data_IF_832084889980
#
_entry.id   IF_832084889980
#
_cell.length_a   1.000
_cell.length_b   1.000
_cell.length_c   1.000
_cell.angle_alpha   90.00
_cell.angle_beta   90.00
_cell.angle_gamma   90.00
#
_symmetry.space_group_name_H-M   'P 1'
#
loop_
_entity.id
_entity.type
_entity.pdbx_description
1 polymer ?
#
# COMPACT_ATOMS: atom_id res chain seq x y z
N UNK A 1 53.65 -48.35 -14.08
CA UNK A 1 53.56 -47.16 -15.21
C UNK A 1 53.72 -45.90 -14.21
N UNK A 2 54.70 -45.24 -14.18
CA UNK A 2 54.82 -44.01 -13.32
C UNK A 2 54.63 -42.55 -14.30
N UNK A 3 53.73 -41.64 -13.93
CA UNK A 3 53.75 -40.46 -14.23
C UNK A 3 52.38 -39.81 -14.38
N UNK A 4 51.68 -39.46 -13.52
CA UNK A 4 50.48 -38.22 -14.08
C UNK A 4 50.02 -37.33 -12.79
N UNK A 5 50.92 -36.70 -12.22
CA UNK A 5 50.69 -36.35 -11.26
C UNK A 5 51.27 -34.63 -10.73
N UNK A 6 51.29 -33.44 -11.54
CA UNK A 6 51.95 -32.44 -11.78
C UNK A 6 50.89 -31.38 -12.60
N UNK A 7 49.83 -30.93 -12.05
CA UNK A 7 49.84 -29.78 -13.14
C UNK A 7 48.07 -28.93 -12.27
N UNK A 8 47.65 -28.90 -11.14
CA UNK A 8 46.85 -28.44 -10.26
C UNK A 8 47.55 -27.04 -9.69
N UNK A 9 48.04 -26.15 -9.70
CA UNK A 9 48.53 -25.03 -9.10
C UNK A 9 48.94 -23.97 -9.42
N UNK A 10 47.89 -22.80 -10.33
CA UNK A 10 48.36 -21.70 -10.79
C UNK A 10 47.49 -20.88 -11.41
N UNK A 11 45.45 -21.10 -11.19
CA UNK A 11 44.63 -19.87 -10.89
C UNK A 11 44.24 -19.42 -9.66
N UNK A 12 45.10 -19.20 -8.52
CA UNK A 12 44.39 -18.85 -7.31
C UNK A 12 45.11 -17.39 -7.72
N UNK A 13 46.04 -17.20 -7.95
CA UNK A 13 46.48 -15.82 -7.54
C UNK A 13 46.18 -14.67 -8.70
N UNK A 14 45.13 -14.70 -9.69
CA UNK A 14 44.41 -13.32 -10.65
C UNK A 14 43.60 -12.65 -9.71
N UNK A 15 42.82 -13.56 -8.75
CA UNK A 15 41.36 -13.01 -8.50
C UNK A 15 42.04 -12.58 -6.99
N UNK A 16 43.19 -12.59 -6.18
CA UNK A 16 43.66 -11.57 -5.38
C UNK A 16 44.04 -10.10 -5.48
N UNK A 17 44.36 -9.69 -7.05
CA UNK A 17 44.50 -8.54 -7.44
C UNK A 17 43.73 -7.56 -7.93
N UNK A 18 42.68 -8.22 -8.74
CA UNK A 18 41.23 -7.95 -8.57
C UNK A 18 40.27 -7.21 -7.49
N UNK A 19 40.35 -7.62 -6.43
CA UNK A 19 39.99 -6.56 -5.01
C UNK A 19 40.44 -6.06 -4.82
N UNK A 20 41.87 -5.90 -4.87
CA UNK A 20 42.85 -4.99 -4.36
C UNK A 20 42.57 -3.16 -5.54
N UNK A 21 42.17 -3.23 -6.59
CA UNK A 21 41.87 -2.48 -7.42
C UNK A 21 40.49 -1.84 -7.25
N UNK A 22 39.30 -2.32 -6.74
CA UNK A 22 38.18 -1.67 -5.90
C UNK A 22 38.12 -1.16 -4.89
N UNK A 23 39.08 -1.47 -4.28
CA UNK A 23 39.25 -1.28 -2.82
C UNK A 23 39.65 0.86 -2.92
N UNK A 24 40.69 1.06 -3.43
CA UNK A 24 41.29 1.77 -4.26
C UNK A 24 40.51 3.09 -4.68
N UNK A 25 39.49 2.68 -6.16
CA UNK A 25 38.98 3.00 -6.73
C UNK A 25 37.58 3.77 -5.42
N UNK A 26 37.63 3.13 -4.46
CA UNK A 26 36.76 3.55 -3.31
C UNK A 26 37.22 4.43 -2.79
N UNK A 27 38.32 4.64 -2.68
CA UNK A 27 39.17 5.63 -1.69
C UNK A 27 39.29 6.61 -2.32
N UNK A 28 39.66 6.55 -3.75
CA UNK A 28 39.83 7.83 -4.87
C UNK A 28 38.12 8.53 -4.81
N UNK A 29 37.11 7.96 -4.80
CA UNK A 29 36.01 8.29 -4.92
C UNK A 29 35.19 9.40 -3.88
N UNK A 30 35.77 8.45 -2.48
CA UNK A 30 35.51 9.35 -1.02
C UNK A 30 36.23 10.50 -0.92
N UNK A 31 37.61 10.53 -1.30
CA UNK A 31 38.87 12.02 -1.28
C UNK A 31 37.89 13.17 -2.46
N UNK A 32 37.46 12.47 -3.60
CA UNK A 32 36.61 13.38 -3.87
C UNK A 32 35.70 14.10 -3.55
N UNK A 33 34.82 13.42 -3.29
CA UNK A 33 33.57 13.91 -2.28
C UNK A 33 33.69 15.07 -1.27
N UNK A 34 35.17 14.41 -0.52
CA UNK A 34 35.09 15.34 0.65
C UNK A 34 35.91 16.73 0.03
N UNK A 35 36.37 16.91 -1.12
CA UNK A 35 36.91 18.67 -1.99
C UNK A 35 35.63 18.96 -2.49
N UNK A 36 34.89 18.46 -2.90
CA UNK A 36 33.13 19.09 -3.05
C UNK A 36 32.58 19.73 -2.31
N UNK A 37 32.44 18.91 -1.00
CA UNK A 37 32.04 19.24 0.37
C UNK A 37 32.32 20.78 0.73
N UNK A 38 33.97 20.86 0.97
CA UNK A 38 34.69 22.48 1.57
C UNK A 38 34.45 23.53 0.28
N UNK A 39 33.86 23.07 -0.87
CA UNK A 39 33.79 24.45 -1.75
C UNK A 39 32.29 24.73 -2.16
N UNK A 40 31.41 23.40 -1.07
CA UNK A 40 30.33 24.25 -1.00
C UNK A 40 30.01 25.14 0.34
N UNK A 41 31.13 24.89 1.11
CA UNK A 41 30.56 25.47 2.61
C UNK A 41 31.24 26.95 2.31
N UNK A 42 32.37 27.80 1.63
CA UNK A 42 32.75 28.26 1.02
C UNK A 42 31.48 29.51 0.79
N UNK A 43 30.88 28.75 -0.66
CA UNK A 43 30.04 29.92 -1.57
C UNK A 43 28.43 29.58 -0.59
N UNK A 44 27.98 29.10 0.82
CA UNK A 44 27.05 29.51 1.37
C UNK A 44 27.79 30.62 2.56
N UNK A 45 28.49 31.06 2.31
CA UNK A 45 29.29 32.42 3.50
C UNK A 45 29.11 33.36 2.86
N UNK A 46 28.42 34.05 1.46
CA UNK A 46 28.73 35.06 0.92
C UNK A 46 27.27 35.50 0.20
N UNK A 47 26.05 35.71 0.98
CA UNK A 47 24.39 35.93 0.39
C UNK A 47 24.05 36.98 1.19
N UNK A 48 23.89 38.65 1.43
CA UNK A 48 23.42 39.37 2.34
C UNK A 48 21.64 39.26 1.84
N UNK A 49 21.13 39.12 3.21
CA UNK A 49 19.38 39.33 3.09
C UNK A 49 19.02 41.00 2.60
N UNK A 50 18.17 40.56 1.60
CA UNK A 50 17.01 41.36 1.42
C UNK A 50 15.90 41.17 1.01
N UNK A 51 14.73 41.72 2.42
CA UNK A 51 13.56 41.64 2.71
C UNK A 51 12.59 42.19 1.76
N UNK A 52 12.08 41.32 1.02
CA UNK A 52 10.63 42.52 0.43
C UNK A 52 9.65 41.95 1.14
N UNK A 53 8.74 42.93 1.67
CA UNK A 53 7.33 43.06 2.27
C UNK A 53 6.41 43.05 0.57
N UNK A 54 5.69 42.32 0.49
CA UNK A 54 4.36 42.58 -0.40
C UNK A 54 3.18 42.31 0.47
N UNK A 55 2.07 43.09 -0.10
CA UNK A 55 0.66 43.18 0.08
C UNK A 55 0.10 42.40 -0.19
N UNK A 56 -1.02 42.16 0.61
CA UNK A 56 -2.24 41.18 0.71
C UNK A 56 -3.70 42.20 0.66
N UNK A 57 -4.42 41.68 -0.66
CA UNK A 57 -5.59 42.28 -0.88
C UNK A 57 -6.13 41.49 -2.17
N UNK A 58 -7.58 41.32 -1.95
CA UNK A 58 -8.66 40.64 -3.31
C UNK A 58 -8.58 39.06 -3.93
N UNK A 59 -9.25 38.25 -4.19
CA UNK A 59 -10.74 38.28 -4.42
C UNK A 59 -11.41 37.21 -3.51
N UNK A 60 -12.48 37.67 -3.45
CA UNK A 60 -14.02 36.86 -2.82
C UNK A 60 -14.75 36.72 -4.14
N UNK A 61 -14.95 35.29 -4.72
CA UNK A 61 -16.33 34.88 -5.06
C UNK A 61 -16.09 34.02 -6.25
N UNK A 62 -16.52 32.71 -6.10
CA UNK A 62 -17.63 31.69 -6.93
C UNK A 62 -17.44 30.09 -5.96
N UNK A 63 -18.93 30.31 -5.26
CA UNK A 63 -19.00 28.77 -4.50
C UNK A 63 -20.50 28.04 -4.47
N UNK A 64 -20.93 28.79 -5.98
CA UNK A 64 -22.35 28.22 -5.76
C UNK A 64 -22.62 27.22 -7.57
N UNK A 65 -21.71 26.51 -7.70
CA UNK A 65 -21.97 25.44 -9.00
C UNK A 65 -21.53 24.16 -8.43
N UNK A 66 -20.91 23.88 -7.10
CA UNK A 66 -20.05 22.92 -6.88
C UNK A 66 -21.29 21.87 -5.97
N UNK A 67 -22.04 21.86 -5.71
CA UNK A 67 -23.29 21.44 -4.77
C UNK A 67 -24.35 20.31 -5.52
N UNK A 68 -24.10 20.81 -6.65
CA UNK A 68 -24.84 19.69 -8.07
C UNK A 68 -24.27 18.71 -8.93
N UNK A 69 -22.90 18.64 -8.42
CA UNK A 69 -22.61 17.31 -8.94
C UNK A 69 -22.17 16.16 -7.59
N UNK A 70 -22.44 16.41 -6.34
CA UNK A 70 -22.37 15.58 -5.55
C UNK A 70 -23.93 15.05 -5.02
N UNK A 71 -25.24 15.25 -5.76
CA UNK A 71 -26.63 14.59 -5.80
C UNK A 71 -26.60 14.13 -6.68
N UNK A 72 -25.40 13.53 -7.82
CA UNK A 72 -25.54 13.20 -8.87
C UNK A 72 -25.22 11.37 -8.36
N UNK A 73 -23.86 11.61 -8.02
CA UNK A 73 -22.93 10.14 -7.23
C UNK A 73 -24.42 9.18 -6.69
N UNK A 74 -24.87 9.92 -5.75
CA UNK A 74 -25.54 9.37 -4.58
C UNK A 74 -26.66 8.35 -5.08
N UNK A 75 -27.69 9.19 -6.26
CA UNK A 75 -28.47 8.60 -6.79
C UNK A 75 -28.10 7.61 -7.96
N UNK A 76 -27.05 7.59 -8.39
CA UNK A 76 -26.41 6.43 -9.57
C UNK A 76 -26.09 5.03 -8.73
N UNK A 77 -25.76 5.23 -7.37
CA UNK A 77 -25.05 4.18 -6.29
C UNK A 77 -26.48 3.75 -6.39
N UNK A 78 -27.38 4.06 -6.15
CA UNK A 78 -28.92 3.30 -5.17
C UNK A 78 -29.22 2.80 -6.75
N UNK A 79 -28.87 3.14 -7.84
CA UNK A 79 -29.54 2.41 -8.99
C UNK A 79 -29.26 1.11 -9.45
N UNK A 80 -27.94 0.68 -8.87
CA UNK A 80 -27.34 -0.69 -9.24
C UNK A 80 -27.79 -1.93 -8.06
N UNK A 81 -28.14 -1.62 -6.87
CA UNK A 81 -29.19 -2.39 -6.54
C UNK A 81 -30.48 -2.48 -6.47
N UNK A 82 -30.85 -3.69 -7.63
CA UNK A 82 -31.94 -4.73 -7.91
C UNK A 82 -33.00 -4.46 -8.41
N UNK A 83 -33.64 -4.18 -9.77
CA UNK A 83 -34.71 -4.67 -10.00
C UNK A 83 -35.15 -5.80 -9.63
N UNK A 84 -35.76 -6.27 -8.37
CA UNK A 84 -36.44 -7.77 -7.97
C UNK A 84 -37.53 -7.08 -8.64
N UNK A 85 -38.43 -7.76 -9.33
CA UNK A 85 -39.55 -7.90 -9.56
C UNK A 85 -40.32 -8.98 -8.68
N UNK A 86 -41.19 -8.34 -7.65
CA UNK A 86 -41.88 -8.80 -6.94
C UNK A 86 -43.36 -9.46 -7.26
N UNK A 87 -42.95 -10.78 -7.47
CA UNK A 87 -44.54 -11.49 -7.63
C UNK A 87 -44.80 -11.56 -6.23
N UNK A 88 -46.02 -11.04 -5.97
CA UNK A 88 -47.19 -10.99 -5.02
C UNK A 88 -47.99 -12.40 -4.88
N UNK A 89 -47.44 -13.74 -4.41
CA UNK A 89 -47.93 -14.67 -3.96
C UNK A 89 -48.41 -14.99 -2.21
N UNK A 90 -49.32 -14.39 -1.73
CA UNK A 90 -49.75 -14.51 -0.63
C UNK A 90 -49.76 -16.27 0.17
N UNK A 91 -48.79 -16.46 1.03
CA UNK A 91 -49.38 -17.40 1.42
C UNK A 91 -48.87 -17.26 3.08
N UNK A 92 -50.29 -17.66 4.02
CA UNK A 92 -50.01 -17.55 5.48
C UNK A 92 -49.20 -18.76 6.13
N UNK A 93 -48.07 -17.92 7.00
CA UNK A 93 -47.69 -18.74 8.36
C UNK A 93 -46.50 -18.82 8.57
N UNK A 94 -46.02 -18.68 9.80
CA UNK A 94 -45.24 -19.32 11.05
C UNK A 94 -44.05 -18.09 10.89
N UNK A 95 -44.13 -17.43 12.30
CA UNK A 95 -43.82 -16.30 12.81
C UNK A 95 -42.47 -17.13 13.62
N UNK A 96 -41.39 -17.50 12.90
CA UNK A 96 -39.89 -17.87 13.21
C UNK A 96 -39.45 -16.56 13.79
N UNK A 97 -39.10 -16.10 14.72
CA UNK A 97 -38.02 -14.94 15.05
C UNK A 97 -37.11 -15.18 14.86
N UNK A 98 -36.33 -14.52 13.64
CA UNK A 98 -34.91 -14.72 13.42
C UNK A 98 -34.59 -13.44 14.19
N UNK A 99 -33.72 -13.71 14.80
CA UNK A 99 -33.12 -12.74 15.73
C UNK A 99 -31.96 -12.21 14.76
N UNK A 100 -32.51 -10.99 14.18
CA UNK A 100 -31.62 -10.32 13.51
C UNK A 100 -30.57 -9.62 14.64
N UNK A 101 -29.71 -9.96 14.55
CA UNK A 101 -28.06 -9.88 15.13
C UNK A 101 -28.02 -7.97 14.90
N UNK A 102 -28.48 -7.49 15.02
CA UNK A 102 -28.49 -5.56 15.36
C UNK A 102 -26.56 -5.56 15.17
N UNK A 103 -25.92 -4.95 13.80
CA UNK A 103 -25.07 -4.94 14.00
C UNK A 103 -24.44 -4.13 14.99
N UNK A 104 -23.89 -4.66 16.29
CA UNK A 104 -23.46 -3.45 17.26
C UNK A 104 -22.68 -2.58 16.46
N UNK A 105 -22.97 -1.48 16.33
CA UNK A 105 -21.59 -0.55 16.02
C UNK A 105 -21.53 0.12 17.25
N UNK A 106 -20.71 1.32 17.60
CA UNK A 106 -19.63 1.11 18.62
C UNK A 106 -20.67 1.88 19.50
N UNK A 107 -20.46 1.32 20.99
CA UNK A 107 -21.00 1.75 21.92
C UNK A 107 -20.63 3.36 22.61
N UNK A 108 -21.83 3.86 23.03
CA UNK A 108 -21.36 5.54 23.63
C UNK A 108 -20.35 5.69 24.31
N UNK A 109 -19.96 4.31 25.40
CA UNK A 109 -18.39 4.37 26.55
C UNK A 109 -17.15 4.89 25.15
N UNK A 110 -17.38 3.58 24.15
CA UNK A 110 -16.37 3.41 23.14
C UNK A 110 -16.09 4.62 22.01
N UNK A 111 -17.16 5.35 21.93
CA UNK A 111 -17.16 6.98 21.22
C UNK A 111 -16.25 7.36 22.25
N UNK A 112 -16.63 8.13 23.59
CA UNK A 112 -16.25 8.92 24.60
C UNK A 112 -14.86 8.20 25.05
N UNK A 113 -14.43 7.47 25.06
CA UNK A 113 -12.55 6.59 24.93
C UNK A 113 -12.01 7.20 23.27
N UNK A 114 -12.66 6.86 22.54
CA UNK A 114 -12.34 7.18 21.21
C UNK A 114 -11.60 8.82 21.32
N UNK A 115 -13.02 9.39 21.60
CA UNK A 115 -13.03 11.38 21.72
C UNK A 115 -11.56 12.00 22.69
N UNK A 116 -11.82 10.72 23.19
CA UNK A 116 -10.92 11.31 24.56
C UNK A 116 -9.21 10.69 25.01
N UNK A 117 -8.98 9.91 23.59
CA UNK A 117 -7.89 9.45 22.71
C UNK A 117 -7.33 10.53 21.88
N UNK A 118 -8.11 10.91 20.94
CA UNK A 118 -8.07 11.37 19.79
C UNK A 118 -8.99 12.53 19.56
N UNK A 119 -8.57 13.79 20.73
CA UNK A 119 -9.49 14.60 20.49
C UNK A 119 -9.68 15.66 19.48
N UNK A 120 -9.00 15.63 18.79
CA UNK A 120 -8.80 16.63 17.76
C UNK A 120 -7.65 16.00 16.47
N UNK A 121 -7.62 16.62 15.30
CA UNK A 121 -6.82 16.35 14.29
C UNK A 121 -5.39 15.64 14.45
N UNK A 122 -4.58 16.60 14.88
CA UNK A 122 -3.40 17.01 15.14
C UNK A 122 -2.99 15.74 16.27
N UNK A 123 -3.99 15.15 16.64
CA UNK A 123 -3.86 14.13 18.11
C UNK A 123 -3.94 12.76 17.20
N UNK A 124 -4.50 12.90 16.10
CA UNK A 124 -4.83 11.66 15.13
C UNK A 124 -3.35 11.54 14.37
N UNK A 125 -3.40 12.96 13.44
CA UNK A 125 -2.17 12.63 13.14
C UNK A 125 -0.80 12.41 13.64
N UNK A 126 -0.32 12.44 15.18
CA UNK A 126 0.76 12.15 15.75
C UNK A 126 0.81 10.35 15.78
N UNK A 127 -0.50 10.18 16.09
CA UNK A 127 -0.85 8.51 16.55
C UNK A 127 -0.82 8.02 14.98
N UNK A 128 -1.04 8.24 14.30
CA UNK A 128 -1.18 8.00 12.83
C UNK A 128 -0.37 7.68 11.81
N UNK A 129 0.71 8.91 11.82
CA UNK A 129 1.75 9.10 10.50
C UNK A 129 2.43 8.13 10.22
N UNK A 130 2.99 6.77 11.10
CA UNK A 130 4.25 5.59 11.63
C UNK A 130 3.66 4.66 12.08
N UNK A 131 2.86 3.88 11.81
CA UNK A 131 2.00 2.56 12.10
C UNK A 131 3.76 1.13 12.28
N UNK A 132 3.94 1.26 13.32
CA UNK A 132 5.52 0.75 13.43
C UNK A 132 4.90 -0.94 13.86
N UNK A 133 5.68 -1.92 12.38
CA UNK A 133 5.76 -3.36 12.98
C UNK A 133 4.21 -3.79 13.45
N UNK A 134 3.33 -3.76 13.09
CA UNK A 134 2.06 -4.44 13.64
C UNK A 134 2.17 -5.53 13.50
N UNK A 135 1.64 -5.61 14.97
CA UNK A 135 1.77 -7.48 15.36
C UNK A 135 1.10 -8.17 14.97
N UNK A 136 -0.45 -7.27 15.51
CA UNK A 136 -1.73 -8.32 14.47
C UNK A 136 -1.87 -8.44 12.84
N UNK A 137 -1.22 -7.38 11.92
CA UNK A 137 -0.82 -7.81 10.37
C UNK A 137 0.02 -8.81 10.12
N UNK A 138 1.68 -8.79 11.34
CA UNK A 138 2.62 -9.64 10.97
C UNK A 138 2.24 -11.20 11.37
N UNK A 139 1.81 -11.19 12.80
CA UNK A 139 0.71 -12.65 13.09
C UNK A 139 0.26 -12.99 11.85
N UNK A 140 -1.23 -12.32 11.27
CA UNK A 140 -1.69 -12.72 10.32
C UNK A 140 -0.82 -13.37 9.08
N UNK A 141 -0.03 -12.35 8.63
CA UNK A 141 1.45 -13.10 7.36
C UNK A 141 1.68 -13.96 7.57
N UNK A 142 2.45 -14.28 8.76
CA UNK A 142 2.76 -16.07 9.31
C UNK A 142 1.62 -17.21 9.52
N UNK A 143 0.84 -16.84 10.04
CA UNK A 143 -0.27 -17.69 9.93
C UNK A 143 -1.41 -17.99 9.01
N UNK A 144 -1.09 -17.03 7.81
CA UNK A 144 -2.19 -17.98 6.93
C UNK A 144 -2.10 -18.75 6.31
N UNK A 145 -1.08 -19.95 6.66
CA UNK A 145 -1.11 -20.95 5.65
C UNK A 145 -1.84 -22.00 6.89
N UNK A 146 -1.84 -22.15 7.93
CA UNK A 146 -2.58 -22.92 8.85
C UNK A 146 -3.40 -23.51 8.90
N UNK A 147 -4.34 -23.09 7.99
CA UNK A 147 -5.52 -23.44 7.95
C UNK A 147 -5.97 -24.82 6.33
N UNK A 148 -4.80 -25.16 5.76
CA UNK A 148 -4.51 -26.13 4.38
C UNK A 148 -3.63 -26.81 4.65
N UNK A 149 -3.79 -27.92 5.85
CA UNK A 149 -3.04 -28.91 6.36
C UNK A 149 -2.21 -30.02 5.16
N UNK A 150 -1.11 -29.66 4.18
CA UNK A 150 -0.46 -30.68 3.42
C UNK A 150 -0.53 -29.78 1.79
N UNK A 151 1.17 -29.79 1.90
CA UNK A 151 1.82 -29.78 1.13
C UNK A 151 3.10 -29.96 1.17
N UNK A 152 3.26 -31.52 1.22
CA UNK A 152 4.81 -32.52 1.13
C UNK A 152 5.05 -32.98 -0.11
N UNK A 153 4.05 -32.68 -1.54
CA UNK A 153 4.21 -33.67 -2.69
C UNK A 153 5.27 -32.10 -3.66
N UNK A 154 6.16 -32.45 -3.30
CA UNK A 154 7.17 -32.21 -4.63
C UNK A 154 6.96 -32.51 -5.91
N UNK A 155 5.98 -31.53 -6.71
CA UNK A 155 6.17 -31.66 -8.05
C UNK A 155 4.73 -30.95 -8.56
N UNK A 156 5.39 -29.90 -9.75
CA UNK A 156 4.98 -29.35 -10.74
C UNK A 156 4.01 -28.61 -10.77
N UNK A 157 3.09 -27.92 -9.81
CA UNK A 157 2.03 -27.04 -10.45
C UNK A 157 2.16 -26.05 -9.59
N UNK A 158 1.35 -24.82 -10.27
CA UNK A 158 1.60 -23.50 -8.90
C UNK A 158 0.45 -23.64 -8.16
N UNK A 159 0.75 -24.01 -6.69
CA UNK A 159 0.00 -23.87 -5.72
C UNK A 159 -1.35 -23.21 -5.68
N UNK A 160 -2.81 -23.28 -5.32
CA UNK A 160 -3.24 -22.63 -5.58
C UNK A 160 -3.91 -21.87 -4.29
N UNK A 161 -2.59 -22.19 -3.76
CA UNK A 161 -2.56 -21.60 -2.03
C UNK A 161 -1.40 -20.24 -2.54
N UNK A 162 -1.12 -19.59 -3.66
CA UNK A 162 0.14 -18.93 -3.04
C UNK A 162 -0.37 -17.66 -2.70
N UNK A 163 -0.01 -17.10 -2.24
CA UNK A 163 -0.38 -15.98 -1.13
C UNK A 163 -0.22 -14.50 -2.00
N UNK A 164 -1.53 -13.81 -2.35
CA UNK A 164 -1.12 -12.55 -3.24
C UNK A 164 -1.31 -11.25 -2.44
N UNK A 165 -0.35 -10.68 -2.90
CA UNK A 165 -0.20 -9.33 -2.13
C UNK A 165 -0.13 -7.97 -3.51
N UNK A 166 -1.28 -7.06 -3.42
CA UNK A 166 -0.89 -6.23 -4.22
C UNK A 166 -0.64 -5.20 -3.73
N UNK A 167 0.56 -4.36 -4.08
CA UNK A 167 0.92 -3.20 -3.91
C UNK A 167 0.89 -1.56 -4.86
N UNK A 168 -0.35 -1.08 -4.53
CA UNK A 168 -0.22 0.18 -5.54
C UNK A 168 0.35 1.65 -5.05
N UNK A 169 1.48 1.87 -5.96
CA UNK A 169 2.12 3.14 -5.53
C UNK A 169 3.20 2.68 -4.76
N UNK A 170 3.68 1.22 -5.22
CA UNK A 170 4.94 1.03 -4.66
C UNK A 170 6.37 1.78 -4.14
N UNK A 171 6.34 2.80 -4.69
CA UNK A 171 7.37 3.25 -4.75
C UNK A 171 8.59 3.08 -4.54
N UNK A 172 9.15 2.91 -3.12
CA UNK A 172 10.38 1.93 -3.30
C UNK A 172 10.62 0.42 -2.41
N UNK A 173 9.58 0.25 -2.94
CA UNK A 173 9.05 -1.83 -2.94
C UNK A 173 9.42 -2.41 -1.04
N UNK A 174 9.75 -1.12 -0.40
CA UNK A 174 10.22 -1.76 1.25
C UNK A 174 8.87 -2.65 1.75
N UNK A 175 7.54 -2.19 1.38
CA UNK A 175 6.31 -3.11 1.91
C UNK A 175 6.52 -4.17 1.34
N UNK A 176 6.37 -4.12 -0.50
CA UNK A 176 6.52 -5.25 -1.20
C UNK A 176 7.54 -6.67 -0.54
N UNK A 177 8.29 -6.25 -0.55
CA UNK A 177 9.78 -6.74 0.35
C UNK A 177 9.69 -7.39 1.87
N UNK A 178 9.01 -6.18 2.57
CA UNK A 178 8.57 -6.85 3.85
C UNK A 178 7.65 -8.03 4.21
N UNK A 179 6.55 -7.87 3.32
CA UNK A 179 5.72 -8.75 3.04
C UNK A 179 5.70 -10.24 2.29
N UNK A 180 6.78 -10.07 1.43
CA UNK A 180 7.42 -10.94 0.63
C UNK A 180 8.11 -11.73 1.48
N UNK A 181 9.00 -10.94 2.50
CA UNK A 181 10.43 -12.10 3.23
C UNK A 181 9.30 -12.34 4.92
N UNK A 182 8.08 -11.83 5.32
CA UNK A 182 7.38 -12.35 5.98
C UNK A 182 6.71 -13.53 5.85
N UNK A 183 6.05 -13.32 4.31
CA UNK A 183 4.98 -14.98 4.24
C UNK A 183 6.30 -15.98 3.17
N UNK A 184 7.34 -15.67 2.44
CA UNK A 184 7.83 -16.65 2.15
C UNK A 184 9.21 -17.00 2.80
N UNK A 185 9.81 -16.13 4.19
CA UNK A 185 10.97 -16.76 5.07
C UNK A 185 12.46 -16.99 3.59
N UNK A 186 12.22 -16.07 2.96
CA UNK A 186 12.95 -15.94 1.86
C UNK A 186 13.95 -14.62 1.92
N UNK A 187 14.67 -14.66 2.96
CA UNK A 187 15.56 -13.61 3.25
C UNK A 187 16.99 -13.37 3.18
N UNK A 188 17.37 -14.56 1.95
CA UNK A 188 17.98 -14.73 1.15
C UNK A 188 17.65 -13.94 -0.02
N UNK A 189 16.50 -13.38 -0.46
CA UNK A 189 15.90 -13.06 -1.68
C UNK A 189 15.38 -11.56 -0.95
N UNK A 190 14.70 -11.76 -0.24
CA UNK A 190 13.96 -10.48 0.54
C UNK A 190 14.31 -9.58 1.06
N UNK A 191 15.34 -9.57 1.81
CA UNK A 191 16.38 -8.77 2.56
C UNK A 191 16.24 -7.43 2.44
N UNK A 192 15.49 -6.55 3.45
CA UNK A 192 15.45 -4.76 2.94
C UNK A 192 17.09 -4.51 2.99
N UNK A 193 18.05 -4.85 3.40
CA UNK A 193 19.36 -4.21 3.33
C UNK A 193 19.80 -4.40 1.72
N UNK A 194 19.28 -6.13 0.97
CA UNK A 194 20.18 -6.08 0.10
C UNK A 194 19.02 -5.77 -1.39
N UNK A 195 17.85 -5.31 -0.85
CA UNK A 195 16.95 -4.26 -1.79
C UNK A 195 17.81 -3.33 -1.34
N UNK A 196 17.51 -2.60 -0.27
CA UNK A 196 18.07 -1.49 -0.38
C UNK A 196 19.06 -0.86 -1.08
N UNK A 197 20.69 -1.57 -1.09
CA UNK A 197 21.82 -1.49 -1.64
C UNK A 197 21.37 -2.13 -3.44
N UNK A 198 20.64 -2.52 -4.00
CA UNK A 198 20.29 -2.90 -5.02
C UNK A 198 19.26 -2.34 -5.69
N UNK A 199 19.38 -0.96 -5.20
CA UNK A 199 17.75 0.26 -5.41
C UNK A 199 19.24 1.30 -5.58
N UNK A 200 20.26 1.50 -4.95
CA UNK A 200 21.59 2.53 -5.47
C UNK A 200 20.88 3.36 -4.80
N UNK A 201 19.78 4.28 -4.21
CA UNK A 201 19.74 4.89 -3.60
C UNK A 201 20.16 5.76 -2.33
N UNK A 202 19.96 6.62 -2.03
CA UNK A 202 20.01 7.32 -0.33
C UNK A 202 18.89 7.82 0.13
N UNK A 203 17.59 7.18 -0.03
CA UNK A 203 16.60 7.75 0.34
C UNK A 203 16.27 6.33 1.17
N UNK A 204 15.61 6.74 2.36
CA UNK A 204 15.45 5.80 3.59
C UNK A 204 14.01 5.46 3.51
N UNK A 205 12.76 6.40 2.82
CA UNK A 205 11.62 6.21 3.26
C UNK A 205 11.19 7.43 4.17
N UNK A 206 9.55 7.11 4.29
CA UNK A 206 9.36 7.58 5.30
C UNK A 206 9.36 6.67 6.63
N UNK A 207 9.16 6.90 7.91
CA UNK A 207 8.78 5.86 8.83
C UNK A 207 10.19 4.69 9.20
N UNK A 208 11.62 5.29 8.71
CA UNK A 208 12.57 4.77 8.69
C UNK A 208 12.26 3.33 7.58
N UNK A 209 11.59 2.61 7.17
CA UNK A 209 11.23 1.58 6.40
C UNK A 209 12.21 1.24 5.66
N UNK A 210 13.27 1.89 5.10
CA UNK A 210 14.62 1.06 4.36
C UNK A 210 15.41 0.06 5.52
N UNK A 211 15.65 0.83 6.90
CA UNK A 211 16.44 0.40 8.20
C UNK A 211 16.03 -0.23 8.77
N UNK A 212 14.68 -0.48 8.86
CA UNK A 212 14.15 -1.76 9.79
C UNK A 212 14.96 -2.79 9.73
N UNK A 213 14.33 -3.15 11.15
CA UNK A 213 15.18 -4.68 11.59
C UNK A 213 14.04 -5.77 10.50
N UNK A 214 14.98 -6.86 9.92
CA UNK A 214 14.46 -8.13 9.11
C UNK A 214 13.90 -8.69 10.10
N UNK A 215 12.05 -9.02 10.34
CA UNK A 215 11.27 -9.38 11.48
C UNK A 215 12.24 -10.85 11.49
N UNK A 216 12.74 -11.03 12.68
CA UNK A 216 13.55 -12.61 13.20
C UNK A 216 12.46 -13.71 13.27
N UNK A 217 11.95 -14.29 12.55
CA UNK A 217 11.06 -15.48 12.64
C UNK A 217 11.39 -16.74 13.01
N UNK A 218 10.34 -17.21 13.62
CA UNK A 218 10.19 -18.75 14.00
C UNK A 218 10.78 -19.54 13.07
N UNK A 219 11.55 -20.61 12.23
CA UNK A 219 11.92 -21.43 11.78
C UNK A 219 10.88 -22.28 12.23
N UNK A 220 10.12 -22.27 12.65
CA UNK A 220 8.26 -23.59 12.74
C UNK A 220 7.59 -22.87 11.69
N UNK A 221 7.56 -21.89 11.48
CA UNK A 221 5.95 -21.31 10.54
C UNK A 221 6.08 -22.13 9.18
N UNK A 222 5.52 -22.25 8.43
CA UNK A 222 5.54 -23.02 7.61
C UNK A 222 6.02 -21.96 6.18
N UNK A 223 6.73 -22.61 5.16
CA UNK A 223 7.10 -21.15 3.91
C UNK A 223 6.13 -21.34 2.89
N UNK A 224 5.61 -20.34 2.09
CA UNK A 224 4.39 -20.34 1.75
C UNK A 224 4.62 -19.31 0.11
N UNK A 225 4.42 -19.82 -1.08
CA UNK A 225 4.76 -19.00 -1.94
C UNK A 225 4.14 -17.70 -2.06
N UNK A 226 4.99 -17.25 -2.52
CA UNK A 226 4.19 -15.31 -2.68
C UNK A 226 4.00 -15.28 -4.02
N UNK A 227 2.71 -14.22 -4.46
CA UNK A 227 2.52 -13.59 -5.68
C UNK A 227 2.39 -11.77 -5.19
N UNK A 228 3.26 -11.74 -5.40
CA UNK A 228 3.83 -9.91 -4.72
C UNK A 228 3.83 -8.95 -5.95
N UNK A 229 2.72 -8.41 -6.27
CA UNK A 229 2.11 -7.51 -7.43
C UNK A 229 3.17 -6.45 -6.49
N UNK A 230 4.01 -5.68 -7.05
CA UNK A 230 4.32 -3.90 -7.14
C UNK A 230 4.34 -2.78 -7.69
N UNK A 231 3.05 -2.44 -8.12
CA UNK A 231 2.46 -1.33 -9.06
C UNK A 231 3.09 -0.02 -8.54
N UNK A 232 3.73 0.63 -9.74
CA UNK A 232 4.36 1.65 -9.52
C UNK A 232 4.07 2.79 -10.81
N UNK A 233 3.49 4.30 -10.95
CA UNK A 233 3.32 4.50 -12.00
C UNK A 233 4.17 5.35 -12.37
N UNK A 234 5.18 5.82 -11.75
CA UNK A 234 6.30 7.10 -11.72
C UNK A 234 7.47 6.08 -12.71
N UNK A 235 7.65 6.25 -13.96
CA UNK A 235 8.45 5.73 -15.19
C UNK A 235 9.95 5.53 -14.43
N UNK A 236 10.50 6.16 -13.89
CA UNK A 236 11.75 6.78 -13.42
C UNK A 236 12.32 5.37 -11.67
N UNK A 237 10.90 5.27 -10.66
CA UNK A 237 10.79 4.61 -9.86
C UNK A 237 10.80 3.45 -10.47
N UNK A 238 9.84 3.05 -11.96
CA UNK A 238 9.56 1.73 -12.41
C UNK A 238 11.01 0.58 -12.77
N UNK A 239 10.92 1.73 -13.77
CA UNK A 239 12.94 1.44 -14.56
C UNK A 239 13.38 0.82 -12.81
N UNK A 240 13.69 1.42 -12.00
CA UNK A 240 14.99 1.46 -10.99
C UNK A 240 14.25 0.11 -9.69
N UNK A 241 13.02 -0.26 -10.02
CA UNK A 241 12.43 -1.12 -9.21
C UNK A 241 12.68 -2.48 -9.71
N UNK A 242 12.57 -2.38 -11.16
CA UNK A 242 12.94 -3.70 -12.13
C UNK A 242 14.59 -3.85 -11.98
N UNK A 243 15.38 -2.73 -11.72
CA UNK A 243 16.61 -3.52 -11.87
C UNK A 243 17.55 -3.94 -10.74
N UNK A 244 16.38 -3.93 -9.36
CA UNK A 244 16.38 -3.97 -8.39
C UNK A 244 15.98 -5.50 -7.89
N UNK A 245 15.12 -6.23 -8.22
CA UNK A 245 14.01 -7.05 -8.38
C UNK A 245 15.21 -7.97 -9.33
N UNK A 246 15.44 -7.80 -10.56
CA UNK A 246 16.41 -8.42 -11.52
C UNK A 246 17.78 -8.88 -10.42
N UNK A 247 18.25 -7.71 -9.85
CA UNK A 247 19.27 -7.85 -8.89
C UNK A 247 19.31 -8.44 -7.83
N UNK A 248 18.25 -8.47 -7.35
CA UNK A 248 18.00 -9.40 -5.97
C UNK A 248 17.35 -10.97 -6.33
N UNK A 249 17.03 -11.19 -7.30
CA UNK A 249 16.41 -12.64 -7.77
C UNK A 249 15.09 -12.53 -7.55
N UNK A 250 14.58 -11.82 -7.29
CA UNK A 250 13.21 -11.33 -6.59
C UNK A 250 12.07 -11.99 -7.48
N UNK A 251 12.02 -11.80 -8.57
CA UNK A 251 11.27 -12.05 -9.35
C UNK A 251 10.98 -13.72 -9.85
N UNK A 252 11.83 -14.41 -9.84
CA UNK A 252 12.08 -15.79 -10.07
C UNK A 252 11.13 -16.28 -8.46
N UNK A 253 10.90 -15.48 -7.55
CA UNK A 253 10.30 -15.86 -6.29
C UNK A 253 9.01 -15.04 -6.01
N UNK A 254 8.22 -15.21 -7.28
CA UNK A 254 7.16 -14.39 -7.19
C UNK A 254 7.25 -12.66 -7.00
N UNK A 255 7.99 -12.24 -7.13
CA UNK A 255 7.83 -10.46 -6.99
C UNK A 255 7.42 -9.76 -8.91
N UNK A 256 6.47 -9.52 -8.90
CA UNK A 256 6.30 -8.45 -10.07
C UNK A 256 6.00 -7.42 -9.99
N UNK A 257 6.99 -6.40 -10.63
CA UNK A 257 7.22 -4.74 -10.87
C UNK A 257 5.91 -4.71 -12.06
N UNK A 258 5.32 -3.72 -12.27
CA UNK A 258 4.45 -3.51 -13.16
C UNK A 258 4.17 -1.82 -12.97
N UNK A 259 4.40 -1.02 -14.85
CA UNK A 259 3.98 0.49 -14.38
C UNK A 259 2.62 0.48 -15.55
N UNK A 260 1.74 1.03 -14.09
CA UNK A 260 0.54 1.80 -14.21
C UNK A 260 0.06 2.33 -13.55
N UNK A 261 -0.43 3.33 -14.19
CA UNK A 261 -1.17 4.65 -12.82
C UNK A 261 -2.87 3.93 -12.95
N UNK A 262 -3.15 4.08 -11.85
CA UNK A 262 -4.48 3.50 -11.34
C UNK A 262 -5.78 4.93 -11.19
N UNK A 263 -6.39 3.89 -11.57
CA UNK A 263 -8.35 5.04 -12.17
C UNK A 263 -9.59 4.32 -11.08
N UNK A 264 -9.98 4.69 -10.87
CA UNK A 264 -11.37 4.68 -10.79
C UNK A 264 -12.25 4.12 -11.71
N UNK A 265 -12.21 4.84 -13.28
CA UNK A 265 -12.65 4.21 -14.62
C UNK A 265 -11.74 4.85 -15.47
N UNK A 266 -11.69 3.92 -16.87
CA UNK A 266 -10.99 3.98 -18.12
C UNK A 266 -12.17 5.33 -18.86
N UNK A 267 -12.52 6.49 -18.40
CA UNK A 267 -13.03 7.26 -19.60
C UNK A 267 -11.91 7.85 -20.52
N UNK A 268 -12.65 8.10 -21.36
CA UNK A 268 -11.99 8.94 -22.01
C UNK A 268 -11.64 11.02 -21.79
N UNK A 269 -12.08 10.92 -21.54
CA UNK A 269 -11.50 12.90 -20.28
C UNK A 269 -10.90 12.44 -19.51
N UNK A 270 -10.40 11.19 -18.80
CA UNK A 270 -8.94 10.92 -18.09
C UNK A 270 -8.23 10.01 -18.23
N UNK A 271 -8.26 9.12 -19.22
CA UNK A 271 -7.36 8.29 -19.65
C UNK A 271 -7.26 8.30 -21.41
N UNK A 272 -7.34 9.40 -22.35
CA UNK A 272 -7.32 9.05 -23.61
C UNK A 272 -6.25 7.65 -23.96
N UNK A 273 -7.00 7.24 -24.91
CA UNK A 273 -6.34 6.25 -25.36
C UNK A 273 -5.74 5.00 -24.10
N UNK A 274 -6.24 5.27 -22.51
CA UNK A 274 -6.12 4.31 -21.52
C UNK A 274 -4.73 4.68 -21.54
N UNK A 275 -4.19 5.96 -21.74
CA UNK A 275 -2.84 6.42 -20.76
C UNK A 275 -3.18 7.64 -20.11
N UNK A 276 -2.41 8.43 -19.35
CA UNK A 276 -2.27 9.25 -18.19
C UNK A 276 -0.94 9.65 -18.02
N UNK A 277 -0.46 10.91 -18.79
CA UNK A 277 1.02 11.29 -18.05
C UNK A 277 1.09 11.54 -16.47
N UNK A 278 2.56 11.12 -16.48
CA UNK A 278 2.45 10.62 -15.28
C UNK A 278 4.21 11.75 -14.96
N UNK A 279 4.38 12.06 -13.68
CA UNK A 279 6.18 13.01 -13.97
C UNK A 279 6.90 11.78 -13.87
N UNK A 280 8.16 12.21 -14.47
CA UNK A 280 9.44 11.37 -14.97
C UNK A 280 10.26 11.79 -13.94
N UNK A 281 10.72 12.05 -13.18
CA UNK A 281 11.25 13.22 -11.98
C UNK A 281 12.52 11.36 -11.68
N UNK A 282 13.17 11.99 -10.13
CA UNK A 282 14.47 11.40 -9.68
C UNK A 282 13.73 10.01 -8.78
N UNK A 283 14.11 8.69 -9.51
CA UNK A 283 13.24 7.77 -8.76
C UNK A 283 13.06 8.17 -7.12
N UNK A 284 12.05 7.42 -6.49
CA UNK A 284 11.69 7.32 -4.94
C UNK A 284 11.13 8.79 -4.68
N UNK A 285 11.25 9.84 -5.70
CA UNK A 285 10.38 10.96 -5.06
C UNK A 285 8.57 11.25 -4.91
N UNK A 286 9.18 11.42 -3.49
CA UNK A 286 7.38 11.36 -2.70
C UNK A 286 6.84 12.62 -3.01
N UNK A 287 5.42 12.44 -2.82
CA UNK A 287 4.47 13.43 -3.48
C UNK A 287 4.49 13.74 -4.79
N UNK A 288 4.34 13.32 -5.55
CA UNK A 288 3.95 13.13 -7.23
C UNK A 288 3.45 12.12 -7.67
N UNK A 289 2.15 12.53 -7.47
CA UNK A 289 0.77 12.21 -8.80
C UNK A 289 0.87 12.56 -9.98
N UNK A 290 -0.71 11.90 -10.44
CA UNK A 290 -1.30 11.96 -11.51
C UNK A 290 -1.21 13.88 -11.89
N UNK A 291 -2.05 14.18 -10.63
CA UNK A 291 -2.33 15.89 -10.79
C UNK A 291 -1.56 16.92 -10.94
N UNK A 292 0.00 16.43 -11.01
CA UNK A 292 1.08 17.04 -11.33
C UNK A 292 1.47 17.80 -13.05
N UNK A 293 0.80 16.56 -14.13
CA UNK A 293 0.99 16.02 -15.25
C UNK A 293 -0.46 16.70 -15.76
N UNK A 294 -1.69 16.94 -14.69
CA UNK A 294 -3.02 17.34 -15.28
C UNK A 294 -3.33 18.31 -15.53
N UNK A 295 -2.38 19.65 -15.64
CA UNK A 295 -2.57 21.19 -15.16
C UNK A 295 -1.79 21.73 -16.51
N UNK A 296 -3.17 22.11 -17.07
CA UNK A 296 -2.43 23.45 -18.31
C UNK A 296 -2.26 24.75 -17.69
N UNK A 297 -2.59 24.86 -16.27
CA UNK A 297 -2.01 26.05 -15.49
C UNK A 297 -1.37 26.12 -14.32
N UNK A 298 -0.45 24.88 -14.02
CA UNK A 298 0.86 24.92 -12.84
C UNK A 298 1.81 25.03 -13.77
N UNK A 299 2.63 26.36 -13.08
CA UNK A 299 3.93 26.35 -13.54
C UNK A 299 4.96 24.77 -13.63
N UNK A 300 4.27 24.44 -12.46
CA UNK A 300 5.45 22.82 -12.58
C UNK A 300 5.00 21.60 -13.91
N UNK A 301 4.09 21.87 -14.24
CA UNK A 301 3.85 21.00 -15.34
C UNK A 301 4.47 21.75 -16.58
N UNK A 302 5.33 23.07 -16.65
CA UNK A 302 5.87 23.25 -17.70
C UNK A 302 7.51 22.75 -17.78
N UNK A 303 7.74 22.21 -16.41
CA UNK A 303 9.20 22.09 -16.08
C UNK A 303 9.23 20.71 -15.51
N UNK A 304 8.51 19.99 -15.49
CA UNK A 304 8.46 18.53 -15.14
C UNK A 304 8.16 17.76 -16.49
N UNK A 305 8.70 16.74 -16.62
CA UNK A 305 9.12 15.87 -17.56
C UNK A 305 8.26 14.94 -17.63
N UNK A 306 6.66 15.03 -18.03
CA UNK A 306 5.44 14.14 -17.95
C UNK A 306 5.74 12.99 -19.01
N UNK A 307 5.45 11.73 -19.10
CA UNK A 307 5.32 10.26 -19.65
C UNK A 307 4.46 9.86 -19.56
N UNK A 308 3.61 9.54 -20.56
CA UNK A 308 2.23 8.69 -20.63
C UNK A 308 2.37 7.26 -20.35
N UNK A 309 1.88 7.15 -19.35
CA UNK A 309 1.89 5.34 -18.13
C UNK A 309 0.80 4.82 -18.56
N UNK A 310 0.23 3.58 -19.04
CA UNK A 310 -1.11 2.91 -19.45
C UNK A 310 -2.23 3.07 -17.63
N UNK A 311 -2.97 3.14 -18.14
CA UNK A 311 -4.02 3.53 -16.76
C UNK A 311 -4.75 2.56 -16.56
N UNK A 312 -5.31 1.91 -15.16
CA UNK A 312 -6.15 0.46 -15.23
C UNK A 312 -6.90 0.99 -13.99
N UNK A 313 -8.31 0.35 -13.80
CA UNK A 313 -8.71 0.12 -12.51
C UNK A 313 -8.00 -1.08 -11.80
N UNK A 314 -7.87 -1.37 -10.52
CA UNK A 314 -7.80 -2.70 -9.78
C UNK A 314 -8.12 -3.73 -10.31
N UNK A 315 -9.81 -3.76 -10.67
CA UNK A 315 -10.65 -4.86 -11.01
C UNK A 315 -9.96 -5.10 -12.60
N UNK A 316 -9.85 -4.40 -13.34
CA UNK A 316 -8.82 -4.90 -14.64
C UNK A 316 -8.02 -5.46 -14.05
N UNK A 317 -6.95 -4.89 -13.28
CA UNK A 317 -5.32 -5.32 -12.99
C UNK A 317 -5.51 -7.01 -12.53
N UNK A 318 -6.22 -6.99 -11.85
CA UNK A 318 -6.72 -8.15 -10.91
C UNK A 318 -7.08 -9.66 -12.00
N UNK A 319 -7.95 -8.94 -12.47
CA UNK A 319 -8.29 -9.58 -13.99
C UNK A 319 -7.13 -9.76 -14.88
N UNK A 320 -6.38 -9.31 -15.31
CA UNK A 320 -5.48 -9.56 -16.56
C UNK A 320 -4.28 -10.30 -15.58
N UNK A 321 -3.61 -9.75 -14.61
CA UNK A 321 -2.62 -10.19 -14.11
C UNK A 321 -2.48 -11.18 -12.81
N UNK A 322 -4.16 -11.29 -12.35
CA UNK A 322 -4.10 -12.51 -11.27
C UNK A 322 -4.95 -13.43 -11.39
N UNK A 323 -5.73 -13.63 -12.06
CA UNK A 323 -7.15 -14.34 -12.25
C UNK A 323 -6.35 -15.16 -13.72
N UNK A 324 -6.08 -14.26 -14.74
CA UNK A 324 -5.74 -14.86 -16.12
C UNK A 324 -4.68 -16.22 -15.97
N UNK A 325 -3.55 -15.76 -15.10
CA UNK A 325 -2.61 -16.94 -15.29
C UNK A 325 -2.80 -18.21 -14.66
N UNK A 326 -4.53 -18.18 -14.31
CA UNK A 326 -5.08 -19.49 -13.62
C UNK A 326 -5.75 -20.81 -14.71
N UNK A 327 -5.98 -19.76 -15.81
CA UNK A 327 -6.52 -20.56 -17.00
C UNK A 327 -6.14 -21.82 -17.85
N UNK A 328 -4.48 -22.36 -17.18
CA UNK A 328 -4.06 -23.73 -17.77
C UNK A 328 -4.69 -24.82 -17.06
N UNK A 329 -5.53 -24.76 -16.05
CA UNK A 329 -6.15 -25.36 -14.75
C UNK A 329 -7.48 -26.20 -16.26
N UNK A 330 -7.50 -26.80 -17.04
CA UNK A 330 -8.35 -27.50 -17.96
C UNK A 330 -9.90 -27.97 -17.65
N UNK A 331 -10.28 -28.28 -16.49
CA UNK A 331 -11.44 -28.82 -15.69
C UNK A 331 -12.44 -27.82 -16.08
N UNK A 332 -13.13 -29.00 -16.86
CA UNK A 332 -14.73 -28.27 -18.04
C UNK A 332 -15.65 -27.71 -16.56
N UNK A 333 -15.34 -27.21 -15.74
CA UNK A 333 -16.44 -26.94 -14.69
C UNK A 333 -16.97 -25.18 -15.04
N UNK A 334 -17.99 -25.07 -15.21
CA UNK A 334 -18.88 -23.83 -15.65
C UNK A 334 -18.07 -22.49 -14.43
N UNK A 335 -17.75 -22.72 -12.93
CA UNK A 335 -18.10 -21.75 -12.38
C UNK A 335 -16.42 -21.49 -11.93
N UNK A 336 -15.65 -20.82 -12.71
CA UNK A 336 -14.34 -20.13 -12.14
C UNK A 336 -14.65 -18.86 -10.84
N UNK A 337 -13.97 -20.16 -9.96
CA UNK A 337 -13.82 -19.53 -8.35
C UNK A 337 -12.92 -18.53 -8.72
N UNK A 338 -12.99 -17.08 -8.04
CA UNK A 338 -12.29 -16.26 -8.11
C UNK A 338 -11.10 -16.45 -6.75
N UNK A 339 -9.67 -16.00 -7.82
CA UNK A 339 -8.64 -15.96 -6.31
C UNK A 339 -9.07 -15.30 -5.14
N UNK A 340 -8.91 -15.48 -4.08
CA UNK A 340 -9.23 -14.70 -2.63
C UNK A 340 -7.43 -13.58 -2.42
N UNK A 341 -7.28 -12.65 -2.10
CA UNK A 341 -6.42 -11.43 -2.08
C UNK A 341 -6.49 -11.38 -0.46
N UNK A 342 -5.37 -11.74 -0.10
CA UNK A 342 -4.91 -11.55 1.40
C UNK A 342 -5.09 -10.41 1.55
N UNK A 343 -4.48 -9.49 0.89
CA UNK A 343 -3.99 -8.31 1.14
C UNK A 343 -3.89 -7.15 -0.31
N UNK A 344 -4.12 -5.66 0.17
CA UNK A 344 -3.78 -4.70 -0.94
C UNK A 344 -3.53 -3.54 0.03
N UNK A 345 -2.73 -3.15 -0.44
CA UNK A 345 -1.81 -1.79 -0.36
C UNK A 345 -2.18 -0.79 -1.03
N UNK A 346 -2.67 0.54 -0.96
CA UNK A 346 -2.64 1.75 -1.91
C UNK A 346 -2.04 2.96 -1.09
N UNK A 347 -0.94 3.36 -1.76
CA UNK A 347 -0.04 4.47 -1.36
C UNK A 347 0.13 4.88 -2.72
N UNK A 348 -0.83 5.83 -3.86
CA UNK A 348 -1.05 6.31 -4.74
C UNK A 348 -0.83 8.11 -4.54
N UNK A 349 0.22 8.49 -3.82
CA UNK A 349 0.81 9.54 -3.64
C UNK A 349 -0.84 10.76 -4.29
N UNK A 350 -1.65 10.69 -3.03
CA UNK A 350 -3.35 11.22 -2.56
C UNK A 350 -4.29 10.90 -3.72
N UNK A 351 -3.59 9.72 -4.60
CA UNK A 351 -4.98 9.46 -5.96
C UNK A 351 -5.81 8.18 -5.06
N UNK A 352 -5.26 7.90 -3.40
CA UNK A 352 -5.99 6.15 -2.76
C UNK A 352 -7.61 6.80 -3.00
N UNK A 353 -8.42 7.79 -2.84
CA UNK A 353 -9.70 7.69 -3.23
C UNK A 353 -10.03 7.02 -4.25
N UNK A 354 -9.62 7.35 -5.57
CA UNK A 354 -9.82 7.34 -6.72
C UNK A 354 -9.52 6.01 -7.21
N UNK A 355 -8.09 5.20 -6.37
CA UNK A 355 -8.28 3.87 -7.02
C UNK A 355 -9.18 2.79 -6.17
N UNK A 356 -9.07 3.15 -4.91
CA UNK A 356 -10.22 2.54 -4.02
C UNK A 356 -11.72 2.30 -5.04
N UNK A 357 -12.17 3.42 -5.65
CA UNK A 357 -13.21 3.47 -6.41
C UNK A 357 -13.39 2.64 -7.62
N UNK A 358 -12.29 1.85 -7.95
CA UNK A 358 -11.82 1.26 -9.23
C UNK A 358 -11.65 -0.21 -8.57
N UNK A 359 -12.28 -0.78 -7.46
CA UNK A 359 -11.52 -2.03 -6.92
C UNK A 359 -12.64 -2.72 -6.40
N UNK A 360 -13.89 -2.37 -6.76
CA UNK A 360 -15.34 -3.09 -5.82
C UNK A 360 -15.14 -4.34 -6.21
N UNK A 361 -14.87 -5.18 -6.88
CA UNK A 361 -15.14 -6.51 -7.02
C UNK A 361 -14.07 -6.53 -6.91
N UNK A 362 -12.88 -6.64 -6.51
CA UNK A 362 -11.42 -7.02 -5.88
C UNK A 362 -11.84 -6.76 -4.52
N UNK A 363 -12.29 -5.70 -3.75
CA UNK A 363 -12.74 -5.54 -2.56
C UNK A 363 -13.69 -6.49 -1.83
N UNK A 364 -14.35 -7.15 -2.65
CA UNK A 364 -15.54 -8.37 -2.15
C UNK A 364 -14.81 -9.47 -1.40
N UNK A 365 -13.20 -9.66 -2.33
CA UNK A 365 -12.39 -10.66 -2.30
C UNK A 365 -11.18 -10.67 -1.41
N UNK A 366 -11.44 -9.50 -1.18
CA UNK A 366 -9.85 -8.86 -0.25
C UNK A 366 -9.80 -8.81 1.44
N UNK A 367 -8.99 -9.94 2.08
CA UNK A 367 -8.89 -9.76 3.37
C UNK A 367 -8.72 -8.77 4.22
N UNK A 368 -7.78 -7.94 3.52
CA UNK A 368 -7.03 -6.63 4.54
C UNK A 368 -6.91 -5.71 3.49
N UNK A 369 -7.29 -4.20 3.71
CA UNK A 369 -6.73 -3.44 2.77
C UNK A 369 -6.06 -2.29 3.64
N UNK A 370 -5.37 -1.97 3.59
CA UNK A 370 -4.43 -0.29 3.96
C UNK A 370 -4.74 0.79 2.87
N UNK A 371 -4.69 1.67 3.10
CA UNK A 371 -4.67 2.98 2.58
C UNK A 371 -4.15 4.24 3.30
N UNK A 372 -3.57 5.65 2.32
CA UNK A 372 -3.40 6.60 3.10
C UNK A 372 -4.15 7.73 2.84
N UNK A 373 -4.61 8.52 3.76
CA UNK A 373 -5.43 9.84 3.50
C UNK A 373 -4.65 10.81 3.54
N UNK A 374 -4.70 11.44 2.86
CA UNK A 374 -4.08 12.73 2.96
C UNK A 374 -4.02 14.07 2.28
N UNK A 375 -3.46 14.93 2.55
CA UNK A 375 -3.55 16.88 2.58
C UNK A 375 -3.57 16.90 0.28
N UNK A 376 -3.27 15.71 0.16
CA UNK A 376 -3.01 15.74 -1.51
C UNK A 376 -4.16 14.80 -2.46
N UNK A 377 -3.99 16.06 -3.85
CA UNK A 377 -4.53 14.67 -4.47
C UNK A 377 -6.09 14.64 -4.10
N UNK A 378 -6.42 13.65 -4.47
CA UNK A 378 -8.17 13.70 -4.54
C UNK A 378 -8.70 13.62 -3.48
N UNK A 379 -8.06 13.58 -2.10
CA UNK A 379 -8.42 13.83 -0.88
C UNK A 379 -9.36 14.95 -0.52
N UNK A 380 -8.01 16.10 -1.55
CA UNK A 380 -8.49 17.80 -0.90
C UNK A 380 -10.30 17.90 -1.59
N UNK A 381 -10.87 16.95 -2.13
CA UNK A 381 -11.93 17.52 -2.46
C UNK A 381 -13.24 16.07 -2.01
N UNK A 382 -12.49 15.05 -1.30
CA UNK A 382 -13.19 13.76 -1.07
C UNK A 382 -13.11 13.82 0.34
N UNK A 383 -14.59 13.27 0.78
CA UNK A 383 -14.80 13.06 2.73
C UNK A 383 -14.20 11.22 2.81
N UNK A 384 -12.95 11.49 3.42
CA UNK A 384 -12.36 10.07 3.90
C UNK A 384 -14.05 9.25 4.44
N UNK A 385 -15.20 9.91 5.16
CA UNK A 385 -16.30 9.19 5.47
C UNK A 385 -17.03 9.04 4.26
N UNK A 386 -16.82 8.81 3.24
CA UNK A 386 -17.90 8.55 1.73
C UNK A 386 -16.98 6.88 1.44
N UNK A 387 -15.77 6.97 1.79
CA UNK A 387 -14.56 5.85 1.66
C UNK A 387 -14.93 5.26 2.94
N UNK A 388 -15.00 5.31 3.96
CA UNK A 388 -15.50 4.70 4.77
C UNK A 388 -17.15 4.31 5.22
N UNK A 389 -17.63 4.45 4.61
CA UNK A 389 -19.00 3.90 4.52
C UNK A 389 -19.52 3.06 3.14
N UNK A 390 -18.28 3.42 1.86
CA UNK A 390 -18.22 2.36 0.72
C UNK A 390 -17.61 0.98 1.78
N UNK A 391 -16.77 1.15 2.34
CA UNK A 391 -16.03 -0.14 2.79
C UNK A 391 -17.12 -0.80 3.56
N UNK A 392 -18.13 -0.31 4.28
CA UNK A 392 -18.45 -0.54 5.37
C UNK A 392 -19.64 -1.50 4.71
N UNK A 393 -20.04 -0.98 3.75
CA UNK A 393 -21.07 -1.76 3.03
C UNK A 393 -20.49 -3.13 2.30
N UNK A 394 -19.50 -3.31 1.78
CA UNK A 394 -18.17 -3.99 1.61
C UNK A 394 -18.13 -4.89 2.76
N UNK A 395 -18.70 -4.54 3.65
CA UNK A 395 -18.50 -5.88 4.93
C UNK A 395 -16.94 -5.71 5.58
N UNK A 396 -16.48 -4.23 5.41
CA UNK A 396 -15.15 -4.10 5.79
C UNK A 396 -15.73 -2.93 7.29
N UNK A 397 -14.43 -3.40 8.22
CA UNK A 397 -14.64 -2.55 9.04
C UNK A 397 -12.83 -2.11 9.51
N UNK A 398 -12.62 -0.38 9.23
CA UNK A 398 -11.58 0.61 9.57
C UNK A 398 -11.50 0.70 10.38
N UNK A 399 -10.22 1.45 10.77
CA UNK A 399 -9.55 1.64 11.45
C UNK A 399 -8.68 2.82 11.47
N UNK A 400 -8.49 4.30 12.22
CA UNK A 400 -7.10 4.60 12.10
C UNK A 400 -5.95 3.77 12.71
N UNK A 401 -4.97 3.59 11.68
CA UNK A 401 -3.68 2.66 12.03
C UNK A 401 -2.79 3.13 12.85
N UNK A 402 -2.42 3.05 14.07
CA UNK A 402 -1.04 4.02 14.87
C UNK A 402 -0.04 2.81 15.50
N UNK A 403 0.82 3.28 16.09
CA UNK A 403 1.86 2.55 16.92
C UNK A 403 1.57 1.74 17.79
N UNK A 404 1.25 0.07 17.33
CA UNK A 404 0.30 -0.88 18.14
C UNK A 404 -0.79 -0.55 18.89
N UNK A 405 -1.60 0.20 18.12
CA UNK A 405 -2.96 1.25 18.17
C UNK A 405 -3.82 0.80 17.07
N UNK A 406 -5.12 0.66 17.42
CA UNK A 406 -6.25 0.77 16.56
C UNK A 406 -7.00 1.34 16.81
N UNK A 407 -8.08 2.30 16.13
CA UNK A 407 -9.30 3.42 16.46
C UNK A 407 -9.60 3.29 15.59
N UNK A 408 -11.20 2.31 16.02
CA UNK A 408 -12.01 2.04 14.96
C UNK A 408 -13.28 3.23 14.41
N UNK A 409 -12.82 3.66 13.10
CA UNK A 409 -13.98 4.51 12.44
C UNK A 409 -15.13 4.02 11.96
N UNK A 410 -15.21 2.47 11.56
CA UNK A 410 -16.49 1.99 11.14
C UNK A 410 -17.78 2.16 12.44
N UNK A 411 -18.58 2.75 11.95
CA UNK A 411 -19.32 2.85 12.92
C UNK A 411 -19.26 3.42 14.06
N UNK A 412 -18.16 4.26 14.28
CA UNK A 412 -17.62 5.09 15.46
C UNK A 412 -16.96 6.22 14.91
N UNK A 413 -17.97 7.07 14.05
CA UNK A 413 -17.47 7.88 12.83
C UNK A 413 -17.57 9.82 14.03
N UNK A 414 -16.76 9.97 13.96
CA UNK A 414 -16.46 11.41 14.93
C UNK A 414 -16.44 12.57 13.76
N UNK A 415 -16.83 13.72 13.77
CA UNK A 415 -16.77 14.78 12.95
C UNK A 415 -14.97 15.00 12.85
N UNK A 416 -14.51 15.37 13.62
CA UNK A 416 -13.36 15.94 13.65
C UNK A 416 -11.95 14.82 13.22
N UNK A 417 -12.28 13.51 12.70
CA UNK A 417 -11.79 12.46 11.63
C UNK A 417 -12.01 12.80 10.14
N UNK A 418 -12.72 13.95 9.96
CA UNK A 418 -12.77 14.64 8.50
C UNK A 418 -11.52 15.46 8.85
N UNK A 419 -10.53 15.37 8.21
CA UNK A 419 -9.11 16.19 7.95
C UNK A 419 -8.29 16.14 7.36
N UNK A 420 -7.71 16.69 6.30
CA UNK A 420 -7.16 16.04 4.86
C UNK A 420 -5.22 16.32 5.26
N UNK A 421 -5.07 15.97 6.14
CA UNK A 421 -3.37 15.63 6.75
C UNK A 421 -2.78 13.72 6.32
N UNK A 422 -1.70 13.43 5.91
CA UNK A 422 -0.95 12.24 6.07
C UNK A 422 -1.18 11.49 7.46
N UNK A 423 -2.27 10.33 7.34
CA UNK A 423 -2.66 9.17 7.82
C UNK A 423 -3.21 8.56 7.58
N UNK A 424 -2.90 7.17 8.09
CA UNK A 424 -2.59 5.53 7.53
C UNK A 424 -4.13 4.86 7.95
N UNK A 425 -4.69 4.11 6.73
CA UNK A 425 -6.13 3.37 7.48
C UNK A 425 -6.07 2.18 7.35
N UNK A 426 -5.69 1.11 7.73
CA UNK A 426 -6.21 -0.15 8.38
C UNK A 426 -7.66 -0.76 8.14
N UNK A 427 -8.31 -1.73 7.39
CA UNK A 427 -8.99 -1.82 7.15
C UNK A 427 -9.53 -3.47 6.89
N UNK A 428 -10.25 -4.45 7.61
CA UNK A 428 -10.53 -5.83 7.54
C UNK A 428 -11.91 -6.42 6.99
N UNK A 429 -11.55 -7.54 6.25
CA UNK A 429 -12.79 -7.93 6.01
C UNK A 429 -13.84 -8.55 7.18
N UNK A 430 -14.66 -8.04 7.97
CA UNK A 430 -15.58 -9.39 8.42
C UNK A 430 -16.30 -9.68 8.26
N UNK A 431 -16.71 -10.26 7.19
CA UNK A 431 -17.60 -11.01 6.60
C UNK A 431 -16.54 -12.46 5.42
N UNK A 432 -15.55 -12.20 5.07
CA UNK A 432 -14.76 -13.14 4.50
C UNK A 432 -14.47 -14.13 5.65
N UNK A 433 -14.62 -14.93 5.25
CA UNK A 433 -14.40 -16.21 6.54
C UNK A 433 -12.13 -16.72 6.75
N UNK A 434 -12.14 -16.48 5.62
CA UNK A 434 -10.61 -16.12 5.76
C UNK A 434 -9.87 -14.84 7.46
N UNK A 435 -10.40 -13.90 6.89
CA UNK A 435 -10.11 -13.12 7.28
C UNK A 435 -10.78 -13.04 9.26
N UNK A 436 -11.58 -13.90 9.15
CA UNK A 436 -12.24 -13.63 10.42
C UNK A 436 -11.26 -13.82 11.72
N UNK A 437 -10.45 -14.64 11.69
CA UNK A 437 -8.64 -14.38 12.71
C UNK A 437 -8.56 -13.08 12.69
N UNK A 438 -8.21 -12.27 11.58
CA UNK A 438 -7.27 -10.90 11.59
C UNK A 438 -9.05 -10.04 12.37
N UNK A 439 -9.64 -10.05 11.63
CA UNK A 439 -10.87 -9.49 12.35
C UNK A 439 -10.80 -9.21 14.12
N UNK A 440 -10.66 -10.40 14.70
CA UNK A 440 -10.97 -10.63 15.70
C UNK A 440 -9.45 -10.15 16.62
N UNK A 441 -8.39 -9.98 15.79
CA UNK A 441 -6.84 -9.88 16.23
C UNK A 441 -6.93 -8.22 16.46
N UNK A 442 -7.93 -7.77 15.19
CA UNK A 442 -7.91 -5.94 15.00
C UNK A 442 -8.78 -5.20 16.17
N UNK A 443 -10.00 -6.02 16.44
CA UNK A 443 -10.87 -5.65 17.52
C UNK A 443 -10.19 -6.14 19.28
N UNK A 444 -9.30 -6.80 19.31
CA UNK A 444 -9.01 -6.78 20.27
C UNK A 444 -8.05 -5.90 20.71
N UNK A 445 -6.84 -5.40 19.65
CA UNK A 445 -5.79 -4.61 19.52
C UNK A 445 -6.80 -3.45 19.75
N UNK A 446 -8.03 -2.77 19.00
CA UNK A 446 -9.02 -1.05 19.40
C UNK A 446 -9.25 -1.84 21.10
N UNK A 447 -10.07 -2.60 21.04
CA UNK A 447 -10.33 -2.80 22.67
C UNK A 447 -9.35 -2.79 23.88
N UNK A 448 -8.24 -3.06 23.56
CA UNK A 448 -6.73 -2.51 24.07
C UNK A 448 -6.35 -1.34 24.02
N UNK A 449 -6.41 -0.32 23.12
CA UNK A 449 -6.29 0.38 22.69
C UNK A 449 -7.05 1.61 23.87
N UNK A 450 -8.00 1.27 23.91
CA UNK A 450 -9.28 1.88 24.51
C UNK A 450 -8.86 1.69 26.41
N UNK A 451 -8.71 0.44 26.61
CA UNK A 451 -8.56 0.19 27.98
C UNK A 451 -6.90 0.72 28.49
N UNK A 452 -6.11 1.32 27.58
CA UNK A 452 -4.46 1.48 27.59
C UNK A 452 -4.61 3.08 28.35
N UNK A 453 -5.46 3.48 27.08
CA UNK A 453 -6.08 5.34 27.08
C UNK A 453 -6.53 5.56 28.35
N UNK A 454 -7.51 4.91 29.25
CA UNK A 454 -7.92 5.07 30.54
C UNK A 454 -6.64 5.30 31.58
N UNK A 455 -5.71 4.33 31.59
CA UNK A 455 -4.71 4.51 32.77
C UNK A 455 -3.86 5.69 33.18
N UNK A 456 -3.89 6.32 32.49
CA UNK A 456 -3.63 7.77 33.26
C UNK A 456 -2.05 8.29 33.14
N UNK A 457 -1.15 7.04 32.63
CA UNK A 457 -0.10 7.05 32.90
C UNK A 457 0.78 7.24 31.36
N UNK A 458 0.40 8.44 30.89
CA UNK A 458 1.50 9.30 29.56
C UNK A 458 2.64 9.42 30.69
N UNK A 459 3.51 8.58 30.65
CA UNK A 459 4.46 9.12 31.06
C UNK A 459 5.52 9.49 29.86
N UNK A 460 6.13 10.94 29.71
CA UNK A 460 5.96 12.11 28.47
C UNK A 460 7.67 10.72 28.15
N UNK A 461 7.45 11.11 26.50
CA UNK A 461 8.62 10.56 26.49
C UNK A 461 10.16 11.08 26.60
#
# INVERSE_FOLDING_TARGET
MVKKLVKVKRNSSKEMKQHDGINRLMAIRHRLRQRHLLWFLVLVATVPLLLFSINNNNHNNNNNQQEQQEQSFTRGFLRWAGTLTTTTTTKDSASTSTSTSTKKGCSSLQQRLIAKSLPNAQTIIEATICPENDKWLSDYLLNNNNNNPSLESHHQSPPQDEFVFLNFGCNKGFDAIQVANTVSKRSDVFKKSKWFQALGIDQKGSCNQAIGNDVIYDSSFPKQAVQIHCIEAMPATFRLLQLAAAATTAEHYGMHIHNYAMTSKLQKDNAPNGMIPFPNVLPGTENRGIAHCSSENHPAAATEHCQDVPAMTIDEFVTKHVDNNNNKSTTNTNTKKRRRIPYISIDVEGGDYTVLMGATQTLKRTDYLEFEYHAVGDWKQQKLQNAIDMLAELGFVCYWAGKKRLWRITDCWMDHFEFHQWSNVACVSSTAKQAQKLYQTMEQVFEDTLVDGTSGGWSKP
#
